data_IF_209979678758
#
_entry.id   IF_209979678758
#
_cell.length_a   1.000
_cell.length_b   1.000
_cell.length_c   1.000
_cell.angle_alpha   90.00
_cell.angle_beta   90.00
_cell.angle_gamma   90.00
#
_symmetry.space_group_name_H-M   'P 1'
#
loop_
_entity.id
_entity.type
_entity.pdbx_description
1 polymer ?
#
# COMPACT_ATOMS: atom_id res chain seq x y z
N UNK A 1 -33.61 0.16 3.52
CA UNK A 1 -32.60 -0.12 4.44
C UNK A 1 -31.84 -0.75 3.86
N UNK A 2 -32.46 -2.08 2.95
CA UNK A 2 -31.45 -2.75 2.08
C UNK A 2 -30.79 -2.16 0.91
N UNK A 3 -31.63 -1.61 0.22
CA UNK A 3 -31.04 -0.99 -0.95
C UNK A 3 -29.75 0.49 -1.13
N UNK A 4 -29.74 1.10 -0.07
CA UNK A 4 -29.32 2.12 0.52
C UNK A 4 -27.69 0.92 1.09
N UNK A 5 -28.11 0.08 1.91
CA UNK A 5 -26.42 -0.37 1.93
C UNK A 5 -25.84 -1.28 0.86
N UNK A 6 -26.86 -2.00 -0.18
CA UNK A 6 -26.67 -2.49 -1.00
C UNK A 6 -25.48 -1.36 -1.77
N UNK A 7 -25.98 -0.37 -2.09
CA UNK A 7 -25.67 0.68 -2.94
C UNK A 7 -24.48 1.08 -2.19
N UNK A 8 -24.20 1.26 -0.73
CA UNK A 8 -23.06 1.81 -0.57
C UNK A 8 -21.60 0.60 -0.47
N UNK A 9 -22.26 -0.54 -0.70
CA UNK A 9 -21.51 -1.66 -0.92
C UNK A 9 -20.82 -1.73 -2.53
N UNK A 10 -21.92 -1.44 -3.74
CA UNK A 10 -21.53 -1.12 -4.86
C UNK A 10 -20.61 0.45 -4.73
N UNK A 11 -20.35 1.46 -3.89
CA UNK A 11 -19.80 2.48 -4.46
C UNK A 11 -18.47 2.04 -3.43
N UNK A 12 -18.35 1.68 -2.51
CA UNK A 12 -16.68 0.84 -2.12
C UNK A 12 -15.90 -0.07 -2.76
N UNK A 13 -17.04 -0.96 -3.65
CA UNK A 13 -16.66 -1.95 -4.71
C UNK A 13 -15.95 -1.08 -5.81
N UNK A 14 -16.50 0.01 -6.25
CA UNK A 14 -16.30 1.07 -7.16
C UNK A 14 -14.96 2.05 -6.23
N UNK A 15 -14.83 2.32 -5.17
CA UNK A 15 -13.63 2.95 -4.81
C UNK A 15 -12.39 1.58 -4.85
N UNK A 16 -12.56 0.36 -4.52
CA UNK A 16 -11.31 -0.92 -4.48
C UNK A 16 -10.96 -1.00 -5.98
N UNK A 17 -12.07 -0.93 -7.71
CA UNK A 17 -11.50 -0.76 -8.66
C UNK A 17 -10.99 0.38 -9.06
N UNK A 18 -11.59 1.71 -8.27
CA UNK A 18 -10.14 2.76 -8.58
C UNK A 18 -8.72 2.61 -8.25
N UNK A 19 -8.46 2.07 -7.32
CA UNK A 19 -7.37 1.95 -6.33
C UNK A 19 -6.31 0.94 -7.21
N UNK A 20 -7.27 -0.37 -7.78
CA UNK A 20 -6.31 -1.61 -8.13
C UNK A 20 -5.68 -1.27 -9.11
N UNK A 21 -5.84 0.07 -10.22
CA UNK A 21 -4.93 0.17 -11.13
C UNK A 21 -3.51 0.86 -10.85
N UNK A 22 -3.18 1.53 -9.62
CA UNK A 22 -2.34 1.88 -8.59
C UNK A 22 -1.50 0.89 -8.52
N UNK A 23 -2.18 -0.49 -7.97
CA UNK A 23 -1.57 -1.70 -7.15
C UNK A 23 -0.37 -2.52 -8.30
N UNK A 24 -1.63 -2.31 -9.15
CA UNK A 24 -0.98 -2.84 -10.86
C UNK A 24 0.26 -1.93 -11.16
N UNK A 25 -0.17 -1.33 -11.35
CA UNK A 25 1.25 -0.20 -12.23
C UNK A 25 2.09 -0.66 -11.63
N UNK A 26 2.30 -0.49 -10.10
CA UNK A 26 3.36 -0.49 -9.30
C UNK A 26 4.14 -2.02 -9.91
N UNK A 27 3.32 -2.93 -9.53
CA UNK A 27 3.98 -4.16 -10.09
C UNK A 27 4.61 -4.57 -11.25
N UNK A 28 3.93 -3.96 -12.79
CA UNK A 28 4.25 -3.68 -13.35
C UNK A 28 5.69 -2.55 -13.24
N UNK A 29 5.55 -1.42 -12.91
CA UNK A 29 7.10 -0.91 -12.77
C UNK A 29 8.16 -1.50 -12.22
N UNK A 30 7.89 -1.85 -11.16
CA UNK A 30 8.83 -3.10 -10.16
C UNK A 30 9.46 -3.75 -11.13
N UNK A 31 9.06 -4.81 -11.82
CA UNK A 31 9.06 -5.92 -12.70
C UNK A 31 9.95 -5.29 -13.68
N UNK A 32 9.82 -4.11 -14.29
CA UNK A 32 10.59 -3.70 -15.92
C UNK A 32 11.67 -2.71 -14.90
N UNK A 33 11.66 -2.40 -13.42
CA UNK A 33 13.23 -1.49 -12.77
C UNK A 33 14.22 -2.90 -12.70
N UNK A 34 13.42 -3.90 -12.09
CA UNK A 34 14.28 -5.03 -11.95
C UNK A 34 14.95 -6.00 -12.95
N UNK A 35 14.12 -6.06 -14.26
CA UNK A 35 14.68 -6.32 -15.52
C UNK A 35 15.53 -5.35 -16.46
N UNK A 36 15.61 -4.07 -16.16
CA UNK A 36 16.42 -3.35 -16.87
C UNK A 36 17.38 -2.84 -15.84
N UNK A 37 17.83 -2.79 -14.24
CA UNK A 37 18.57 -3.11 -13.36
C UNK A 37 19.69 -4.50 -14.12
N UNK A 38 18.67 -5.59 -14.29
CA UNK A 38 19.75 -6.95 -13.87
C UNK A 38 20.38 -6.80 -15.48
N UNK A 39 19.67 -6.23 -16.59
CA UNK A 39 20.54 -6.24 -17.82
C UNK A 39 21.63 -4.71 -17.62
N UNK A 40 21.31 -3.96 -17.14
CA UNK A 40 22.39 -2.51 -16.79
C UNK A 40 24.21 -3.45 -16.11
N UNK A 41 23.44 -3.78 -14.67
CA UNK A 41 24.30 -5.07 -14.27
C UNK A 41 24.86 -5.84 -15.35
N UNK A 42 24.40 -6.59 -16.12
CA UNK A 42 24.70 -7.81 -17.01
C UNK A 42 26.11 -7.32 -17.90
N UNK A 43 25.61 -5.88 -18.33
CA UNK A 43 26.61 -5.01 -19.43
C UNK A 43 27.77 -4.60 -18.67
N UNK A 44 27.59 -4.08 -17.43
CA UNK A 44 28.98 -3.67 -16.71
C UNK A 44 29.78 -5.26 -16.59
N UNK A 45 28.89 -6.44 -16.12
CA UNK A 45 29.75 -7.49 -15.47
C UNK A 45 30.68 -7.90 -17.07
N UNK A 46 30.15 -8.04 -18.04
CA UNK A 46 30.34 -8.58 -19.39
C UNK A 46 31.65 -7.25 -20.06
N UNK A 47 31.69 -6.13 -19.72
CA UNK A 47 32.52 -5.26 -19.81
C UNK A 47 33.78 -5.46 -19.25
N UNK A 48 33.49 -5.36 -17.85
CA UNK A 48 34.88 -6.01 -16.37
C UNK A 48 35.47 -7.34 -17.16
N UNK A 49 34.89 -8.30 -17.33
CA UNK A 49 35.21 -9.46 -17.56
C UNK A 49 36.53 -9.36 -18.80
N UNK A 50 35.88 -9.11 -19.54
CA UNK A 50 36.75 -8.94 -20.95
C UNK A 50 38.33 -7.54 -20.46
N UNK A 51 38.55 -7.15 -19.69
CA UNK A 51 39.35 -5.54 -19.00
C UNK A 51 40.12 -6.39 -17.84
N UNK A 52 39.33 -7.71 -16.93
CA UNK A 52 39.96 -8.11 -16.09
C UNK A 52 41.36 -9.53 -16.31
N UNK A 53 41.29 -9.30 -17.98
CA UNK A 53 42.63 -9.80 -18.93
C UNK A 53 43.77 -9.07 -18.53
N UNK A 54 43.61 -7.98 -18.15
CA UNK A 54 44.69 -6.72 -17.84
C UNK A 54 45.47 -7.07 -16.66
N UNK A 55 45.24 -7.30 -15.63
CA UNK A 55 46.08 -7.15 -14.27
C UNK A 55 45.21 -7.37 -12.62
N UNK A 56 45.83 -6.96 -11.82
CA UNK A 56 45.34 -6.60 -10.27
C UNK A 56 44.96 -5.07 -10.09
N UNK A 57 45.58 -3.87 -10.92
CA UNK A 57 45.45 -2.68 -10.86
C UNK A 57 44.02 -1.99 -11.71
N UNK A 58 43.71 -3.24 -12.92
CA UNK A 58 42.55 -3.04 -13.78
C UNK A 58 41.26 -3.48 -13.05
N UNK A 59 41.66 -4.69 -12.28
CA UNK A 59 40.80 -4.96 -10.96
C UNK A 59 39.83 -4.54 -10.17
N UNK A 60 40.87 -3.62 -9.28
CA UNK A 60 40.16 -2.76 -8.30
C UNK A 60 39.37 -1.60 -8.89
N UNK A 61 40.05 -0.79 -10.08
CA UNK A 61 39.44 0.35 -10.56
C UNK A 61 37.70 -0.45 -11.08
N UNK A 62 37.69 -1.80 -11.77
CA UNK A 62 36.59 -1.99 -11.78
C UNK A 62 35.28 -2.62 -11.12
N UNK A 63 36.01 -2.92 -9.85
CA UNK A 63 35.05 -3.02 -8.25
C UNK A 63 34.64 -1.57 -8.45
N UNK A 64 35.38 -0.48 -8.51
CA UNK A 64 34.73 0.69 -7.73
C UNK A 64 34.19 1.24 -9.09
N UNK A 65 33.96 0.88 -9.92
CA UNK A 65 33.33 1.47 -11.15
C UNK A 65 31.53 0.79 -11.02
N UNK A 66 31.86 -1.34 -10.84
CA UNK A 66 30.91 -1.99 -10.09
C UNK A 66 29.55 -1.14 -9.16
N UNK A 67 30.20 -0.56 -7.84
CA UNK A 67 30.29 0.16 -6.89
C UNK A 67 29.39 1.61 -7.30
N UNK A 68 30.04 1.99 -8.19
CA UNK A 68 29.24 3.55 -8.35
C UNK A 68 27.98 3.23 -9.49
N UNK A 69 28.29 2.29 -10.20
CA UNK A 69 26.98 1.70 -10.76
C UNK A 69 25.75 1.52 -10.68
N UNK A 70 26.51 0.73 -8.93
CA UNK A 70 25.01 -0.30 -7.86
C UNK A 70 24.60 0.98 -7.49
N UNK A 71 25.13 1.87 -7.10
CA UNK A 71 24.65 3.49 -6.18
C UNK A 71 23.45 4.04 -7.22
N UNK A 72 24.40 4.50 -8.66
CA UNK A 72 23.65 5.27 -9.98
C UNK A 72 22.79 4.77 -9.67
N UNK A 73 22.45 3.31 -10.59
CA UNK A 73 20.79 3.32 -10.44
C UNK A 73 19.95 2.36 -9.70
N UNK A 74 20.32 1.84 -8.55
CA UNK A 74 19.32 1.46 -7.06
C UNK A 74 18.56 3.15 -6.59
N UNK A 75 19.78 3.95 -6.79
CA UNK A 75 18.82 5.38 -6.58
C UNK A 75 18.22 6.35 -7.63
N UNK A 76 18.51 5.76 -8.60
CA UNK A 76 17.41 5.78 -10.07
C UNK A 76 16.17 4.95 -9.36
N UNK A 77 16.18 4.21 -9.10
CA UNK A 77 14.92 3.56 -9.03
C UNK A 77 13.98 3.67 -8.06
N UNK A 78 14.75 4.16 -6.83
CA UNK A 78 14.35 4.57 -5.91
C UNK A 78 13.17 6.26 -6.31
N UNK A 79 13.81 6.89 -6.88
CA UNK A 79 13.36 8.31 -7.43
C UNK A 79 12.72 8.24 -8.05
N UNK A 80 11.97 6.86 -9.13
CA UNK A 80 10.81 7.18 -9.71
C UNK A 80 9.54 5.91 -9.07
N UNK A 81 9.98 5.28 -7.73
CA UNK A 81 8.65 5.10 -6.84
C UNK A 81 8.08 5.88 -6.03
N UNK A 82 9.37 7.44 -6.11
CA UNK A 82 8.59 8.91 -5.10
C UNK A 82 7.19 9.29 -6.12
N UNK A 83 7.15 9.58 -7.38
CA UNK A 83 6.12 10.40 -8.39
C UNK A 83 4.79 9.22 -8.92
N UNK A 84 5.14 7.88 -8.04
CA UNK A 84 4.20 6.61 -7.74
C UNK A 84 3.45 7.17 -6.83
N UNK A 85 3.90 7.05 -5.37
CA UNK A 85 3.54 7.43 -4.06
C UNK A 85 2.57 8.66 -4.00
N UNK A 86 3.14 9.76 -4.52
CA UNK A 86 2.34 10.51 -5.04
C UNK A 86 0.94 10.77 -5.79
N UNK A 87 0.95 10.11 -7.29
CA UNK A 87 -0.09 9.65 -7.33
C UNK A 87 -1.04 8.82 -6.43
N UNK A 88 -0.65 7.71 -6.28
CA UNK A 88 -1.45 6.71 -5.24
C UNK A 88 -2.40 7.55 -3.66
N UNK A 89 -1.11 8.62 -3.35
CA UNK A 89 -1.82 9.56 -2.19
C UNK A 89 -2.81 10.21 -2.66
N UNK A 90 -2.69 11.01 -3.44
CA UNK A 90 -3.88 12.12 -4.16
C UNK A 90 -4.79 10.70 -4.95
N UNK A 91 -5.03 9.99 -5.20
CA UNK A 91 -5.52 8.85 -6.03
C UNK A 91 -6.77 8.49 -4.91
N UNK A 92 -6.39 8.16 -3.85
CA UNK A 92 -6.68 7.70 -2.28
C UNK A 92 -7.67 8.96 -1.91
N UNK A 93 -7.51 9.90 -1.76
CA UNK A 93 -7.76 11.32 -1.59
C UNK A 93 -8.95 12.08 -2.20
N UNK A 94 -8.83 12.02 -3.75
CA UNK A 94 -9.70 12.07 -4.58
C UNK A 94 -11.17 10.77 -4.96
N UNK A 95 -10.92 9.88 -4.64
CA UNK A 95 -11.82 8.64 -4.92
C UNK A 95 -12.39 8.04 -3.09
N UNK A 96 -11.83 8.66 -2.29
CA UNK A 96 -12.49 8.71 -0.93
C UNK A 96 -13.19 10.01 -0.78
N UNK A 97 -13.11 11.05 -1.53
CA UNK A 97 -14.20 12.31 -1.39
C UNK A 97 -15.20 11.37 -2.58
N UNK A 98 -14.75 11.77 -3.35
CA UNK A 98 -15.90 10.83 -4.60
C UNK A 98 -16.52 9.66 -4.09
N UNK A 99 -16.03 8.75 -3.08
CA UNK A 99 -17.42 7.99 -2.50
C UNK A 99 -18.38 8.39 -1.43
N UNK A 100 -17.82 9.70 -0.98
CA UNK A 100 -18.32 10.17 0.59
C UNK A 100 -19.67 11.13 -0.68
N UNK A 101 -19.23 11.84 -1.80
CA UNK A 101 -20.27 12.39 -2.71
C UNK A 101 -21.62 11.56 -3.00
N UNK A 102 -20.80 10.37 -3.61
CA UNK A 102 -21.78 9.55 -4.27
C UNK A 102 -22.65 8.69 -2.81
N UNK A 103 -22.23 8.98 -2.03
CA UNK A 103 -23.34 8.14 -0.71
C UNK A 103 -23.83 9.04 0.05
N UNK A 104 -23.39 10.31 0.19
CA UNK A 104 -24.22 11.10 1.25
C UNK A 104 -25.65 11.10 0.51
N UNK A 105 -25.69 11.73 -0.24
CA UNK A 105 -27.71 11.65 -0.95
C UNK A 105 -28.67 10.27 -0.57
N UNK A 106 -27.81 9.42 -0.29
CA UNK A 106 -28.72 8.06 -0.55
C UNK A 106 -28.24 7.49 0.99
N UNK A 107 -27.49 8.20 2.21
CA UNK A 107 -27.25 7.68 3.34
C UNK A 107 -28.37 7.57 4.27
N UNK A 108 -28.15 6.42 4.59
CA UNK A 108 -29.66 6.23 6.09
C UNK A 108 -29.03 6.53 7.58
N UNK A 109 -27.66 6.79 7.37
CA UNK A 109 -26.40 6.95 8.43
C UNK A 109 -26.53 8.40 8.55
N UNK A 110 -26.76 8.88 10.01
CA UNK A 110 -26.37 10.69 9.86
C UNK A 110 -25.11 10.82 9.10
N UNK A 111 -25.12 12.39 8.13
CA UNK A 111 -23.96 13.02 7.43
C UNK A 111 -22.65 13.16 8.37
N UNK A 112 -22.68 13.15 10.00
CA UNK A 112 -21.59 13.12 10.83
C UNK A 112 -20.85 11.89 10.81
N UNK A 113 -21.90 10.54 11.00
CA UNK A 113 -21.51 9.66 11.10
C UNK A 113 -20.34 8.84 9.86
N UNK A 114 -21.52 9.30 8.75
CA UNK A 114 -21.05 8.73 7.33
C UNK A 114 -19.26 9.50 6.91
N UNK A 115 -19.50 10.97 6.89
CA UNK A 115 -18.18 11.91 7.31
C UNK A 115 -16.86 11.23 7.90
N UNK A 116 -17.03 10.72 9.55
CA UNK A 116 -16.28 10.37 10.03
C UNK A 116 -15.89 8.89 9.37
N UNK A 117 -16.33 7.71 9.30
CA UNK A 117 -16.19 6.44 8.16
C UNK A 117 -15.27 6.88 7.50
N UNK A 118 -15.69 7.48 6.36
CA UNK A 118 -15.04 7.80 5.07
C UNK A 118 -13.65 8.25 5.21
N UNK A 119 -13.61 9.81 6.52
CA UNK A 119 -12.31 9.79 6.59
C UNK A 119 -11.43 9.03 7.13
N UNK A 120 -11.92 8.39 8.04
CA UNK A 120 -11.45 7.27 8.71
C UNK A 120 -10.65 6.20 7.95
N UNK A 121 -11.39 5.66 6.49
CA UNK A 121 -11.13 5.26 5.38
C UNK A 121 -9.89 5.73 4.89
N UNK A 122 -10.17 7.42 4.38
CA UNK A 122 -8.82 8.26 3.97
C UNK A 122 -7.76 8.03 4.68
N UNK A 123 -7.78 8.40 5.87
CA UNK A 123 -6.74 8.36 6.88
C UNK A 123 -6.24 6.70 6.80
N UNK A 124 -6.49 5.61 7.01
CA UNK A 124 -5.84 4.29 7.02
C UNK A 124 -5.22 4.10 6.16
N UNK A 125 -6.17 4.17 4.92
CA UNK A 125 -5.46 3.70 3.38
C UNK A 125 -4.32 4.83 3.34
N UNK A 126 -4.50 6.31 3.36
CA UNK A 126 -3.20 6.63 3.33
C UNK A 126 -1.94 6.49 4.09
N UNK A 127 -2.43 6.16 5.53
CA UNK A 127 -1.31 5.45 6.53
C UNK A 127 -0.33 4.43 5.67
N UNK A 128 -1.37 3.44 5.21
CA UNK A 128 -0.46 2.18 4.70
C UNK A 128 -0.05 2.24 3.19
N UNK A 129 -0.38 3.13 2.57
CA UNK A 129 0.63 3.90 0.94
C UNK A 129 1.78 4.12 1.70
N UNK A 130 1.77 5.24 2.78
CA UNK A 130 2.73 5.61 3.06
C UNK A 130 3.85 4.68 3.61
N UNK A 131 3.37 3.77 4.38
CA UNK A 131 4.17 2.19 4.83
C UNK A 131 4.43 1.69 3.36
N UNK A 132 3.71 1.46 3.01
CA UNK A 132 4.10 0.49 1.31
C UNK A 132 5.10 1.03 0.58
N UNK A 133 5.04 2.61 0.49
CA UNK A 133 6.08 3.42 0.15
C UNK A 133 7.96 3.39 0.60
N UNK A 134 7.49 3.57 2.44
CA UNK A 134 9.08 3.42 3.03
C UNK A 134 9.29 1.82 2.82
N UNK A 135 8.46 1.00 2.54
CA UNK A 135 9.07 -0.38 2.53
C UNK A 135 9.74 -0.12 1.44
N UNK A 136 9.42 0.13 0.25
CA UNK A 136 9.81 -0.42 -1.25
C UNK A 136 11.16 0.38 -0.63
N UNK A 137 11.66 2.00 -0.77
CA UNK A 137 12.84 2.49 0.06
C UNK A 137 13.69 1.55 0.72
N UNK A 138 12.86 1.33 1.77
CA UNK A 138 14.26 0.14 2.42
C UNK A 138 14.66 -1.11 1.94
N UNK A 139 13.56 -1.82 0.82
CA UNK A 139 13.89 -2.63 0.15
C UNK A 139 15.02 -3.06 -1.07
N UNK A 140 15.35 -1.34 -1.03
CA UNK A 140 15.89 -0.49 -2.19
C UNK A 140 17.31 -0.54 -1.51
N UNK A 141 17.11 0.07 -0.22
CA UNK A 141 18.47 0.05 0.57
C UNK A 141 18.99 -1.25 0.94
N UNK A 142 18.17 -2.39 1.09
CA UNK A 142 19.02 -3.82 1.14
C UNK A 142 19.63 -3.77 0.59
N UNK A 143 18.90 -4.02 -0.92
CA UNK A 143 19.32 -4.42 -2.10
C UNK A 143 20.89 -3.69 -2.54
N UNK A 144 20.58 -2.69 -2.27
CA UNK A 144 22.13 -1.77 -2.41
C UNK A 144 23.28 -2.19 -1.64
N UNK A 145 22.99 -2.48 0.05
CA UNK A 145 23.97 -3.00 0.70
C UNK A 145 24.20 -4.33 0.70
N UNK A 146 23.19 -4.68 0.26
CA UNK A 146 23.82 -6.83 0.02
C UNK A 146 25.21 -6.65 -1.27
N UNK A 147 24.16 -6.21 -2.46
CA UNK A 147 24.74 -5.89 -3.83
C UNK A 147 26.87 -5.27 -3.50
N UNK A 148 26.64 -4.17 -2.53
CA UNK A 148 27.70 -3.82 -2.51
C UNK A 148 28.70 -4.32 -1.42
N UNK A 149 27.83 -4.85 -0.49
CA UNK A 149 28.96 -6.15 0.26
C UNK A 149 29.68 -7.26 -0.57
N UNK A 150 28.99 -7.88 -1.15
CA UNK A 150 29.37 -8.81 -2.54
C UNK A 150 30.17 -8.87 -3.15
N UNK A 151 30.02 -7.05 -4.12
CA UNK A 151 31.14 -6.54 -4.50
C UNK A 151 32.74 -6.30 -3.50
N UNK A 152 32.29 -6.00 -2.27
CA UNK A 152 33.31 -5.50 -1.49
C UNK A 152 34.10 -6.88 -0.98
N UNK A 153 33.31 -7.81 -0.88
CA UNK A 153 33.94 -9.19 -0.27
C UNK A 153 35.17 -9.86 -1.65
N UNK A 154 34.91 -9.51 -2.73
CA UNK A 154 35.88 -10.01 -3.81
C UNK A 154 36.97 -9.35 -4.00
N UNK A 155 37.05 -8.42 -3.05
CA UNK A 155 38.36 -7.25 -3.22
C UNK A 155 39.36 -8.01 -1.49
N UNK A 156 38.73 -8.85 -0.31
CA UNK A 156 39.42 -8.68 0.83
C UNK A 156 40.40 -9.94 1.07
N UNK A 157 40.05 -11.02 0.15
CA UNK A 157 40.95 -11.94 -0.30
C UNK A 157 42.03 -11.65 -1.59
N UNK A 158 43.36 -11.58 -1.19
CA UNK A 158 44.46 -11.71 -1.51
C UNK A 158 45.03 -12.67 -2.52
N UNK A 159 44.55 -12.29 -3.48
CA UNK A 159 44.73 -13.27 -4.60
C UNK A 159 43.29 -14.17 -5.49
N UNK A 160 42.09 -13.95 -4.91
CA UNK A 160 41.19 -14.44 -5.94
C UNK A 160 40.20 -13.40 -6.67
N UNK A 161 40.48 -13.38 -7.95
CA UNK A 161 39.17 -12.67 -8.72
C UNK A 161 38.22 -13.14 -8.78
N UNK A 162 37.22 -11.99 -8.44
CA UNK A 162 35.61 -12.60 -7.86
C UNK A 162 34.91 -13.39 -9.63
N UNK A 163 34.92 -14.63 -9.69
CA UNK A 163 34.28 -15.13 -10.31
C UNK A 163 32.63 -14.18 -11.69
N UNK A 164 33.13 -13.86 -12.56
CA UNK A 164 32.29 -12.74 -13.39
C UNK A 164 30.72 -13.87 -13.68
N UNK A 165 30.74 -15.13 -13.52
CA UNK A 165 29.55 -15.79 -13.28
C UNK A 165 28.88 -15.87 -12.14
N UNK A 166 29.52 -16.06 -11.20
CA UNK A 166 29.47 -16.23 -9.39
C UNK A 166 28.47 -14.80 -9.42
N UNK A 167 29.35 -13.64 -10.02
CA UNK A 167 28.89 -12.16 -9.79
C UNK A 167 27.44 -11.87 -10.15
N UNK A 168 27.17 -12.48 -11.55
CA UNK A 168 25.90 -12.50 -12.45
C UNK A 168 24.94 -13.16 -11.76
N UNK A 169 24.76 -14.19 -11.51
CA UNK A 169 24.49 -15.01 -10.54
C UNK A 169 23.62 -14.37 -9.17
N UNK A 170 24.64 -14.04 -8.07
CA UNK A 170 23.88 -12.88 -7.16
C UNK A 170 23.31 -11.82 -7.51
N UNK A 171 23.88 -11.07 -8.12
CA UNK A 171 23.16 -9.88 -9.04
C UNK A 171 21.74 -10.16 -9.16
N UNK A 172 21.11 -11.08 -10.14
CA UNK A 172 19.87 -12.01 -10.35
C UNK A 172 19.32 -12.59 -9.13
N UNK A 173 19.89 -13.21 -8.37
CA UNK A 173 18.98 -13.98 -6.96
C UNK A 173 18.82 -12.50 -6.35
N UNK A 174 19.73 -11.46 -5.75
CA UNK A 174 19.51 -10.32 -5.28
C UNK A 174 18.12 -9.76 -6.00
N UNK A 175 18.36 -9.32 -7.26
CA UNK A 175 16.94 -8.46 -7.82
C UNK A 175 15.52 -9.36 -7.65
N UNK A 176 15.73 -10.52 -7.61
CA UNK A 176 14.48 -11.54 -7.59
C UNK A 176 14.05 -10.96 -6.52
N UNK A 177 15.35 -11.68 -5.22
CA UNK A 177 14.03 -11.27 -3.68
C UNK A 177 13.52 -10.10 -3.62
N UNK A 178 14.56 -9.02 -4.21
CA UNK A 178 13.46 -7.61 -3.87
C UNK A 178 12.36 -7.36 -4.79
N UNK A 179 12.39 -8.21 -5.89
CA UNK A 179 11.09 -8.00 -6.67
C UNK A 179 10.08 -8.57 -5.71
N UNK A 180 10.68 -10.38 -5.13
CA UNK A 180 9.21 -10.76 -4.20
C UNK A 180 8.88 -10.30 -3.26
N UNK A 181 9.95 -9.33 -2.50
CA UNK A 181 9.19 -8.94 -0.91
C UNK A 181 8.41 -8.01 -1.35
N UNK A 182 9.07 -7.12 -2.82
CA UNK A 182 8.04 -5.56 -2.75
C UNK A 182 6.48 -6.36 -3.56
N UNK A 183 6.39 -7.49 -4.25
CA UNK A 183 5.09 -8.04 -4.33
C UNK A 183 4.42 -8.45 -3.36
N UNK A 184 4.92 -8.96 -2.34
CA UNK A 184 4.39 -9.17 -1.60
C UNK A 184 3.65 -7.97 -0.45
N UNK A 185 4.62 -6.81 -0.68
CA UNK A 185 4.21 -5.53 0.17
C UNK A 185 2.99 -5.34 -0.73
N UNK A 186 2.90 -4.91 -2.06
CA UNK A 186 2.22 -4.44 -2.87
C UNK A 186 0.77 -5.65 -2.13
N UNK A 187 0.91 -6.50 -2.77
CA UNK A 187 -0.61 -7.74 -2.81
C UNK A 187 -0.97 -7.22 -1.38
N UNK A 188 -0.17 -7.09 0.05
CA UNK A 188 -0.67 -6.86 1.15
C UNK A 188 -1.24 -5.25 1.26
N UNK A 189 -1.13 -4.43 0.66
CA UNK A 189 -1.53 -3.27 0.47
C UNK A 189 -2.81 -3.31 -0.01
N UNK A 190 -2.79 -3.91 -1.10
CA UNK A 190 -4.19 -4.45 -2.17
C UNK A 190 -5.40 -5.07 -0.77
N UNK A 191 -4.84 -6.03 -0.40
CA UNK A 191 -5.67 -6.58 0.52
C UNK A 191 -5.70 -6.08 1.74
N UNK A 192 -5.71 -4.97 1.93
CA UNK A 192 -5.78 -3.81 2.88
C UNK A 192 -6.52 -3.24 2.60
N UNK A 193 -6.71 -2.76 1.18
CA UNK A 193 -7.98 -1.68 0.78
C UNK A 193 -9.06 -2.64 0.82
N UNK A 194 -9.51 -3.92 0.66
CA UNK A 194 -10.53 -4.75 0.71
C UNK A 194 -11.24 -4.73 2.31
N UNK A 195 -10.03 -5.19 3.17
CA UNK A 195 -10.56 -4.77 4.35
C UNK A 195 -10.89 -3.88 4.94
N UNK A 196 -10.50 -2.83 4.61
CA UNK A 196 -10.76 -1.61 5.21
C UNK A 196 -12.32 -1.04 4.89
N UNK A 197 -12.34 -1.25 3.63
CA UNK A 197 -13.88 -1.13 2.85
C UNK A 197 -14.52 -1.95 3.37
N UNK A 198 -14.85 -2.88 3.88
CA UNK A 198 -15.56 -4.53 4.49
C UNK A 198 -15.74 -3.43 5.87
N UNK A 199 -14.38 -2.97 6.67
CA UNK A 199 -14.95 -2.24 8.34
C UNK A 199 -16.03 -1.23 7.78
N UNK A 200 -15.82 -0.24 6.90
CA UNK A 200 -16.72 0.71 6.32
C UNK A 200 -17.63 0.33 6.17
N UNK A 201 -18.21 -0.54 5.30
CA UNK A 201 -19.24 -1.40 4.83
C UNK A 201 -20.19 -1.91 5.80
N UNK A 202 -19.61 -2.51 7.26
CA UNK A 202 -19.82 -3.17 8.65
C UNK A 202 -20.01 -2.06 9.69
N UNK A 203 -19.24 -0.66 9.78
CA UNK A 203 -19.39 0.34 10.29
C UNK A 203 -20.49 1.11 10.01
N UNK A 204 -21.18 0.70 8.76
CA UNK A 204 -22.28 1.98 8.00
C UNK A 204 -23.70 0.77 7.95
N UNK A 205 -23.34 -0.67 8.53
CA UNK A 205 -24.33 -1.58 8.72
C UNK A 205 -25.70 -0.95 8.99
N UNK A 206 -27.34 -1.45 8.75
CA UNK A 206 -28.14 -1.04 9.68
C UNK A 206 -28.28 -1.78 10.77
N UNK A 207 -28.74 -1.82 11.58
CA UNK A 207 -28.95 -2.32 13.49
C UNK A 207 -29.72 -3.55 12.72
N UNK A 208 -29.16 -4.83 12.90
CA UNK A 208 -29.96 -6.25 12.46
C UNK A 208 -32.02 -5.66 13.41
N UNK A 209 -32.37 -6.24 12.49
CA UNK A 209 -34.09 -6.19 12.86
C UNK A 209 -34.48 -7.13 13.95
N UNK A 210 -34.31 -6.19 15.57
CA UNK A 210 -35.06 -6.60 16.64
C UNK A 210 -35.21 -8.03 16.99
N UNK A 211 -34.25 -9.29 17.15
CA UNK A 211 -34.36 -9.93 18.60
C UNK A 211 -32.87 -9.94 19.00
N UNK A 212 -32.68 -8.95 20.20
CA UNK A 212 -31.94 -8.42 20.82
C UNK A 212 -30.24 -7.83 20.70
N UNK A 213 -30.75 -6.58 20.64
CA UNK A 213 -29.75 -5.51 20.89
C UNK A 213 -28.99 -5.79 21.93
N UNK A 214 -28.78 -7.02 22.66
CA UNK A 214 -28.57 -7.27 23.66
C UNK A 214 -27.97 -8.90 23.95
N UNK A 215 -28.01 -9.56 22.50
CA UNK A 215 -27.41 -10.92 22.23
C UNK A 215 -25.71 -10.60 22.25
N UNK A 216 -24.88 -11.03 23.86
CA UNK A 216 -23.83 -10.79 23.98
C UNK A 216 -23.15 -12.20 23.16
N UNK A 217 -22.72 -12.40 21.66
CA UNK A 217 -21.51 -12.94 20.76
C UNK A 217 -20.23 -13.24 21.48
N UNK A 218 -20.29 -13.14 22.83
CA UNK A 218 -19.22 -13.33 23.63
C UNK A 218 -18.47 -14.21 22.78
N UNK A 219 -17.47 -14.17 22.09
CA UNK A 219 -16.31 -14.69 21.75
C UNK A 219 -15.24 -14.45 22.20
N UNK A 220 -14.09 -14.79 23.03
CA UNK A 220 -13.46 -13.81 23.80
C UNK A 220 -12.28 -13.31 23.20
N UNK A 221 -12.79 -12.01 22.85
CA UNK A 221 -11.84 -10.78 22.71
C UNK A 221 -11.82 -9.95 23.84
N UNK A 222 -10.62 -9.82 24.07
CA UNK A 222 -10.35 -8.57 25.11
C UNK A 222 -11.25 -7.87 25.68
N UNK A 223 -12.05 -7.74 26.55
CA UNK A 223 -13.40 -7.24 27.17
C UNK A 223 -13.04 -5.51 27.24
N UNK A 224 -11.77 -4.92 27.23
CA UNK A 224 -11.36 -3.73 26.77
C UNK A 224 -11.96 -3.32 25.48
N UNK A 225 -11.41 -3.76 24.59
CA UNK A 225 -11.94 -3.84 23.59
C UNK A 225 -13.33 -3.63 22.99
N UNK A 226 -13.94 -5.28 23.57
CA UNK A 226 -15.44 -5.60 23.35
C UNK A 226 -16.54 -4.03 23.77
N UNK A 227 -15.97 -3.56 25.02
CA UNK A 227 -16.56 -2.47 26.20
C UNK A 227 -16.62 -1.25 24.78
N UNK A 228 -15.17 -0.61 24.30
CA UNK A 228 -14.94 0.42 23.57
C UNK A 228 -15.92 0.72 22.39
N UNK A 229 -16.49 -0.97 21.54
CA UNK A 229 -16.71 -1.03 20.59
C UNK A 229 -18.36 -1.20 20.85
N UNK A 230 -19.03 -1.68 22.01
CA UNK A 230 -20.00 -0.95 22.33
C UNK A 230 -20.63 0.17 22.68
N UNK A 231 -19.70 0.86 23.32
CA UNK A 231 -19.76 2.39 23.61
C UNK A 231 -20.07 3.26 21.95
N UNK A 232 -18.93 3.12 20.92
CA UNK A 232 -18.83 4.08 19.93
C UNK A 232 -20.00 3.48 18.90
N UNK A 233 -20.38 2.12 19.47
CA UNK A 233 -21.38 1.71 18.51
C UNK A 233 -23.33 2.57 19.11
N UNK A 234 -23.23 2.44 20.67
CA UNK A 234 -24.58 3.35 21.14
C UNK A 234 -24.53 4.75 20.84
N UNK A 235 -23.06 5.35 20.50
CA UNK A 235 -22.89 6.98 20.04
C UNK A 235 -23.31 7.10 18.89
N UNK A 236 -22.90 6.20 18.14
CA UNK A 236 -23.42 6.48 16.57
C UNK A 236 -24.99 5.98 16.38
N UNK A 237 -25.69 5.19 16.87
CA UNK A 237 -27.29 5.23 17.10
C UNK A 237 -27.77 6.15 17.63
N UNK A 238 -27.27 6.59 18.60
CA UNK A 238 -27.98 8.37 19.17
C UNK A 238 -27.45 9.06 18.26
N UNK A 239 -26.69 9.58 17.30
CA UNK A 239 -26.57 10.30 16.08
C UNK A 239 -28.04 10.13 15.41
N UNK A 240 -28.01 8.76 14.74
CA UNK A 240 -28.89 8.48 13.77
C UNK A 240 -30.45 8.79 14.31
N UNK A 241 -30.38 8.45 15.46
CA UNK A 241 -31.97 8.73 16.12
C UNK A 241 -32.46 10.46 15.96
N UNK A 242 -31.20 11.23 16.53
CA UNK A 242 -31.58 12.77 16.85
C UNK A 242 -31.58 13.19 15.34
N UNK A 243 -30.56 12.53 14.13
CA UNK A 243 -30.89 12.89 13.07
C UNK A 243 -32.08 12.56 12.23
N UNK A 244 -32.40 11.41 12.41
CA UNK A 244 -34.09 10.97 11.81
C UNK A 244 -35.24 12.08 12.73
N UNK A 245 -34.94 12.30 13.72
CA UNK A 245 -36.25 13.36 14.46
C UNK A 245 -36.11 14.45 13.81
N UNK A 246 -34.89 15.30 13.59
CA UNK A 246 -34.97 16.11 12.98
C UNK A 246 -35.75 16.73 11.39
N UNK A 247 -35.16 15.36 10.20
CA UNK A 247 -36.06 15.19 9.03
C UNK A 247 -37.24 14.83 9.44
N UNK A 248 -38.15 14.72 10.65
CA UNK A 248 -39.31 14.60 10.85
C UNK A 248 -40.03 15.46 11.85
N UNK A 249 -39.73 17.14 11.53
CA UNK A 249 -40.72 17.90 11.90
C UNK A 249 -41.43 18.54 11.18
N UNK A 250 -42.87 17.63 11.20
CA UNK A 250 -43.58 18.19 10.39
C UNK A 250 -44.10 19.70 10.53
N UNK A 251 -43.64 20.82 10.16
CA UNK A 251 -44.04 22.18 9.88
C UNK A 251 -45.27 22.25 8.88
N UNK A 252 -46.23 22.01 9.93
CA UNK A 252 -48.07 21.84 9.43
C UNK A 252 -47.84 23.87 9.85
N UNK A 253 -48.55 24.58 8.79
CA UNK A 253 -49.05 25.83 9.48
C UNK A 253 -48.61 27.17 8.54
N UNK A 254 -48.80 26.96 7.37
CA UNK A 254 -48.50 28.09 6.22
C UNK A 254 -49.70 27.54 4.79
N UNK A 255 -51.02 27.81 4.84
CA UNK A 255 -51.78 28.44 3.89
C UNK A 255 -52.82 28.68 4.58
N UNK A 256 -54.07 29.82 4.17
CA UNK A 256 -54.27 30.37 2.60
C UNK A 256 -53.88 31.67 3.01
#
# INVERSE_FOLDING_TARGET
>A
MAEAHERLGWNLEGLRRRLEPYTRALMEQVALRVEELQEQLRVVGEGTQAQLLGGVAEARDLLQELQSSLVHHTGRVKQLFHPYAERLLSGIGQHVQELHRSVAPHAVVSPPRLSRCVQLLSHKLTLKAKALHAGIQQNLDQLHEELSAFAGAGGAEEGAHPDPQALSQEVRQRLQAFRHDTFLQIAAFTRAIDQETEEVQQQLAPPPPSHSAFAPEFLPEDGGKARSRLQARLDDLWEDINYSLRDHDPGHGGEP
#
